data_IF_250228219016
#
_entry.id   IF_250228219016
#
_cell.length_a   1.000
_cell.length_b   1.000
_cell.length_c   1.000
_cell.angle_alpha   90.00
_cell.angle_beta   90.00
_cell.angle_gamma   90.00
#
_symmetry.space_group_name_H-M   'P 1'
#
loop_
_entity.id
_entity.type
_entity.pdbx_description
1 polymer ?
#
# COMPACT_ATOMS: atom_id res chain seq x y z
N UNK A 1 40.20 -20.33 3.08
CA UNK A 1 39.96 -19.23 3.27
C UNK A 1 38.39 -18.65 3.43
N UNK A 2 37.88 -18.55 3.79
CA UNK A 2 36.25 -18.52 4.06
C UNK A 2 35.55 -17.19 3.50
N UNK A 3 35.21 -16.93 2.50
CA UNK A 3 34.18 -15.39 1.97
C UNK A 3 33.11 -15.86 2.21
N UNK A 4 32.35 -16.29 2.99
CA UNK A 4 31.03 -16.14 3.53
C UNK A 4 30.57 -14.43 3.61
N UNK A 5 30.45 -13.54 2.61
CA UNK A 5 29.87 -12.69 2.55
C UNK A 5 29.30 -12.57 1.61
N UNK A 6 27.78 -12.50 1.44
CA UNK A 6 26.52 -12.00 1.32
C UNK A 6 25.28 -12.67 1.64
N UNK A 7 25.22 -13.25 3.00
CA UNK A 7 24.13 -13.61 3.72
C UNK A 7 23.37 -12.52 4.49
N UNK A 8 23.40 -10.73 3.92
CA UNK A 8 23.21 -9.63 4.29
C UNK A 8 22.13 -9.36 3.43
N UNK A 9 21.81 -9.45 2.46
CA UNK A 9 19.80 -9.26 1.63
C UNK A 9 19.13 -9.49 2.92
N UNK A 10 18.98 -9.09 3.09
CA UNK A 10 17.42 -8.64 4.66
C UNK A 10 18.32 -7.41 5.17
N UNK A 11 17.42 -6.25 5.61
CA UNK A 11 17.84 -5.37 6.23
C UNK A 11 18.19 -4.08 5.44
N UNK A 12 17.74 -3.25 4.26
CA UNK A 12 17.23 -1.93 3.90
C UNK A 12 15.99 -1.60 3.18
N UNK A 13 14.89 -1.50 3.80
CA UNK A 13 13.54 -1.13 2.83
C UNK A 13 14.13 0.09 1.83
N UNK A 14 13.97 -0.60 0.83
CA UNK A 14 14.03 0.37 -0.32
C UNK A 14 13.45 1.65 -0.06
N UNK A 15 14.06 3.00 -0.24
CA UNK A 15 13.42 4.17 -0.04
C UNK A 15 12.45 4.67 -1.13
N UNK A 16 12.68 3.97 -2.34
CA UNK A 16 12.34 4.01 -3.39
C UNK A 16 11.38 3.41 -3.62
N UNK A 17 10.95 1.98 -3.02
CA UNK A 17 9.73 1.28 -2.58
C UNK A 17 8.62 1.82 -1.76
N UNK A 18 9.08 3.21 -0.58
CA UNK A 18 8.02 3.88 -0.07
C UNK A 18 6.80 4.54 -0.92
N UNK A 19 7.26 5.81 -2.02
CA UNK A 19 6.31 6.25 -2.91
C UNK A 19 5.65 5.27 -3.80
N UNK A 20 6.27 3.99 -3.79
CA UNK A 20 5.88 3.40 -5.09
C UNK A 20 4.58 2.61 -4.37
N UNK A 21 4.64 1.99 -2.99
CA UNK A 21 3.97 1.60 -2.18
C UNK A 21 2.54 2.54 -1.90
N UNK A 22 2.81 3.97 -1.66
CA UNK A 22 2.11 4.98 -1.48
C UNK A 22 1.02 4.92 -2.65
N UNK A 23 1.70 5.17 -3.81
CA UNK A 23 0.72 4.66 -5.10
C UNK A 23 0.39 3.67 -5.45
N UNK A 24 0.25 2.49 -5.15
CA UNK A 24 -0.81 1.71 -5.13
C UNK A 24 -2.00 1.81 -4.28
N UNK A 25 -1.37 2.30 -2.87
CA UNK A 25 -2.14 2.04 -1.92
C UNK A 25 -3.75 3.36 -2.43
N UNK A 26 -2.73 4.29 -2.88
CA UNK A 26 -4.11 5.25 -3.33
C UNK A 26 -4.78 5.51 -4.49
N UNK A 27 -3.59 4.80 -5.69
CA UNK A 27 -4.77 4.23 -6.95
C UNK A 27 -6.02 3.28 -6.49
N UNK A 28 -5.36 1.92 -5.61
CA UNK A 28 -6.23 0.90 -5.17
C UNK A 28 -7.35 1.76 -4.34
N UNK A 29 -7.21 2.66 -3.46
CA UNK A 29 -8.30 3.03 -2.65
C UNK A 29 -9.29 3.74 -3.35
N UNK A 30 -8.80 4.82 -4.07
CA UNK A 30 -9.59 5.54 -5.13
C UNK A 30 -10.27 5.31 -6.08
N UNK A 31 -9.68 4.18 -6.47
CA UNK A 31 -10.59 3.17 -7.62
C UNK A 31 -11.48 2.59 -6.78
N UNK A 32 -11.46 2.23 -5.68
CA UNK A 32 -12.52 1.37 -4.92
C UNK A 32 -13.61 1.96 -3.91
N UNK A 33 -12.98 3.30 -3.72
CA UNK A 33 -14.18 4.49 -3.36
C UNK A 33 -14.73 5.04 -4.36
N UNK A 34 -14.11 5.53 -5.01
CA UNK A 34 -14.89 6.04 -6.43
C UNK A 34 -15.79 5.58 -7.20
N UNK A 35 -15.70 3.91 -7.53
CA UNK A 35 -16.63 3.48 -7.97
C UNK A 35 -17.82 2.71 -7.27
N UNK A 36 -17.38 2.76 -6.00
CA UNK A 36 -18.16 2.80 -4.68
C UNK A 36 -19.18 3.74 -4.37
N UNK A 37 -18.52 4.56 -4.35
CA UNK A 37 -19.30 6.05 -4.08
C UNK A 37 -20.46 6.62 -5.51
N UNK A 38 -20.10 5.98 -6.58
CA UNK A 38 -20.54 6.23 -7.32
C UNK A 38 -22.13 5.39 -7.69
N UNK A 39 -21.80 4.40 -7.02
CA UNK A 39 -23.32 3.62 -7.20
C UNK A 39 -24.68 3.46 -6.29
N UNK A 40 -23.58 4.58 -4.88
CA UNK A 40 -24.25 3.94 -3.36
C UNK A 40 -24.71 5.76 -3.21
N UNK A 41 -23.31 6.53 -2.45
CA UNK A 41 -23.33 7.85 -1.69
C UNK A 41 -22.12 7.57 -1.51
N UNK A 42 -21.31 9.07 -1.26
CA UNK A 42 -20.22 9.60 -1.52
C UNK A 42 -19.53 9.29 -0.11
N UNK A 43 -20.25 9.17 0.97
CA UNK A 43 -20.25 8.99 2.02
C UNK A 43 -19.62 7.48 2.12
N UNK A 44 -20.48 6.39 1.94
CA UNK A 44 -20.44 5.15 1.55
C UNK A 44 -18.32 4.63 0.83
N UNK A 45 -18.32 5.26 -0.42
CA UNK A 45 -17.23 5.41 -1.14
C UNK A 45 -15.88 5.95 -0.32
N UNK A 46 -16.23 7.05 0.34
CA UNK A 46 -15.01 7.74 1.15
C UNK A 46 -15.03 6.41 2.99
N UNK A 47 -15.49 6.06 3.02
CA UNK A 47 -15.78 4.69 3.89
C UNK A 47 -14.61 4.00 3.74
N UNK A 48 -15.12 2.87 2.28
CA UNK A 48 -14.47 2.48 1.43
C UNK A 48 -13.04 2.33 1.31
N UNK A 49 -12.40 3.85 0.78
CA UNK A 49 -11.63 4.36 0.35
C UNK A 49 -10.58 4.54 2.27
N UNK A 50 -11.05 4.79 2.68
CA UNK A 50 -10.32 5.14 4.16
C UNK A 50 -9.98 3.63 4.55
N UNK A 51 -11.16 2.64 4.55
CA UNK A 51 -10.88 1.13 4.76
C UNK A 51 -9.44 0.41 4.19
N UNK A 52 -9.38 0.42 2.83
CA UNK A 52 -8.82 0.33 1.79
C UNK A 52 -7.37 0.68 1.88
N UNK A 53 -7.35 2.25 2.15
CA UNK A 53 -5.83 2.24 3.08
C UNK A 53 -5.31 1.78 3.82
N UNK A 54 -6.48 1.64 4.99
CA UNK A 54 -5.68 1.28 6.32
C UNK A 54 -5.36 -0.41 6.07
N UNK A 55 -6.14 -0.99 5.41
CA UNK A 55 -5.74 -2.51 4.85
C UNK A 55 -4.55 -2.68 4.17
N UNK A 56 -4.49 -2.12 3.16
CA UNK A 56 -2.89 -2.04 2.18
C UNK A 56 -1.28 -1.41 3.17
N UNK A 57 -2.18 -0.16 3.98
CA UNK A 57 -0.86 0.00 4.81
C UNK A 57 -0.30 -0.48 5.52
N UNK A 58 -1.59 -1.89 6.05
CA UNK A 58 -1.04 -2.98 7.42
C UNK A 58 -0.31 -4.06 6.64
N UNK A 59 -0.88 -4.46 5.12
CA UNK A 59 -0.16 -5.19 4.44
C UNK A 59 1.13 -5.19 3.61
N UNK A 60 1.28 -3.46 2.87
CA UNK A 60 2.44 -3.10 2.53
C UNK A 60 2.73 -2.92 4.49
N UNK A 61 3.64 -1.70 4.45
CA UNK A 61 4.65 -1.86 5.87
C UNK A 61 4.94 -2.81 6.97
N UNK A 62 4.19 -3.56 7.19
CA UNK A 62 4.46 -5.47 6.93
C UNK A 62 5.62 -5.93 6.16
#
# INVERSE_FOLDING_TARGET
MTSSSANRSGSQPDPDRLPLRWFVILATAGASGTAIGAITEVAVGVGVALGVVGLLHTILDR
#
